data_IF_634718468540
#
_entry.id   IF_634718468540
#
_cell.length_a   1.000
_cell.length_b   1.000
_cell.length_c   1.000
_cell.angle_alpha   90.00
_cell.angle_beta   90.00
_cell.angle_gamma   90.00
#
_symmetry.space_group_name_H-M   'P 1'
#
loop_
_entity.id
_entity.type
_entity.pdbx_description
1 polymer ?
#
# COMPACT_ATOMS: atom_id res chain seq x y z
N UNK A 1 13.18 -35.45 12.07
CA UNK A 1 12.21 -35.51 12.54
C UNK A 1 11.67 -34.00 12.63
N UNK A 2 11.23 -33.09 11.76
CA UNK A 2 11.02 -31.94 11.60
C UNK A 2 10.20 -31.82 12.68
N UNK A 3 10.44 -30.43 13.65
CA UNK A 3 9.17 -30.17 14.68
C UNK A 3 8.45 -28.84 13.36
N UNK A 4 7.23 -29.37 13.44
CA UNK A 4 6.16 -28.55 12.55
C UNK A 4 5.84 -27.32 13.29
N UNK A 5 6.96 -26.19 13.17
CA UNK A 5 6.41 -24.87 13.55
C UNK A 5 4.73 -24.07 13.85
N UNK A 6 3.80 -24.54 14.35
CA UNK A 6 2.52 -24.37 13.87
C UNK A 6 2.19 -22.45 13.24
N UNK A 7 3.20 -21.65 13.76
CA UNK A 7 3.28 -20.22 12.90
C UNK A 7 3.63 -20.19 11.66
N UNK A 8 4.26 -21.55 11.16
CA UNK A 8 4.41 -21.02 9.49
C UNK A 8 3.47 -22.03 8.52
N UNK A 9 2.44 -22.74 9.74
CA UNK A 9 1.50 -23.18 8.51
C UNK A 9 0.83 -22.42 7.54
N UNK A 10 0.76 -20.95 7.85
CA UNK A 10 0.33 -19.81 7.00
C UNK A 10 0.70 -19.74 5.39
N UNK A 11 2.18 -19.93 5.40
CA UNK A 11 3.30 -20.09 4.10
C UNK A 11 2.75 -20.40 3.47
N UNK A 12 2.62 -21.67 3.31
CA UNK A 12 1.97 -22.52 2.43
C UNK A 12 1.00 -22.22 1.55
N UNK A 13 0.03 -22.26 2.25
CA UNK A 13 -1.62 -21.67 1.86
C UNK A 13 -0.92 -20.27 1.36
N UNK A 14 -0.18 -19.25 1.70
CA UNK A 14 -0.14 -18.05 1.10
C UNK A 14 0.67 -18.60 -0.41
N UNK A 15 1.54 -18.79 0.20
CA UNK A 15 2.31 -19.12 -1.54
C UNK A 15 1.32 -19.74 -2.85
N UNK A 16 0.47 -20.93 -2.14
CA UNK A 16 -0.64 -21.51 -3.06
C UNK A 16 -1.08 -20.71 -3.70
N UNK A 17 -1.82 -19.65 -2.92
CA UNK A 17 -3.08 -19.01 -3.46
C UNK A 17 -2.10 -17.94 -4.48
N UNK A 18 -0.74 -16.89 -3.86
CA UNK A 18 -0.38 -16.08 -4.74
C UNK A 18 -0.17 -16.58 -5.85
N UNK A 19 0.41 -17.51 -6.39
CA UNK A 19 1.21 -18.55 -7.47
C UNK A 19 -0.12 -18.58 -8.07
N UNK A 20 -0.81 -19.33 -7.93
CA UNK A 20 -2.19 -19.87 -9.14
C UNK A 20 -2.95 -18.24 -9.18
N UNK A 21 -3.06 -17.29 -8.84
CA UNK A 21 -3.48 -15.73 -9.05
C UNK A 21 -2.68 -14.42 -9.25
N UNK A 22 -1.62 -14.61 -9.41
CA UNK A 22 -0.71 -14.13 -9.97
C UNK A 22 -0.45 -13.65 -11.66
N UNK A 23 -0.59 -13.40 -12.37
CA UNK A 23 -0.85 -12.73 -13.87
C UNK A 23 0.71 -13.30 -14.25
N UNK A 24 0.88 -15.01 -15.32
CA UNK A 24 1.99 -15.84 -15.72
C UNK A 24 2.03 -14.84 -16.68
N UNK A 25 3.79 -14.59 -16.85
CA UNK A 25 3.84 -13.89 -18.29
C UNK A 25 3.62 -14.97 -19.29
N UNK A 26 3.33 -14.83 -20.72
CA UNK A 26 2.99 -15.53 -21.77
C UNK A 26 4.56 -15.78 -22.61
N UNK A 27 5.34 -14.98 -22.48
CA UNK A 27 6.80 -14.93 -23.10
C UNK A 27 7.89 -15.56 -22.30
N UNK A 28 7.51 -15.31 -20.84
CA UNK A 28 8.74 -15.37 -20.03
C UNK A 28 8.75 -16.29 -18.55
N UNK A 29 9.38 -17.19 -18.25
CA UNK A 29 9.14 -17.68 -17.41
C UNK A 29 9.05 -17.04 -15.81
N UNK A 30 7.38 -16.90 -15.47
CA UNK A 30 6.82 -16.41 -14.07
C UNK A 30 6.08 -15.70 -13.76
N UNK A 31 5.77 -14.62 -13.32
CA UNK A 31 5.07 -13.88 -12.61
C UNK A 31 4.76 -12.29 -13.37
N UNK A 32 4.02 -11.65 -14.27
CA UNK A 32 4.56 -10.24 -14.50
C UNK A 32 3.84 -9.68 -13.65
N UNK A 33 4.30 -8.50 -13.03
CA UNK A 33 3.61 -7.40 -12.01
C UNK A 33 3.15 -6.41 -12.83
N UNK A 34 2.64 -6.43 -14.45
CA UNK A 34 2.41 -5.53 -15.24
C UNK A 34 2.17 -3.76 -14.66
N UNK A 35 2.88 -3.45 -13.51
CA UNK A 35 3.57 -2.39 -12.97
C UNK A 35 1.88 -1.52 -12.04
N UNK A 36 1.60 -2.82 -11.54
CA UNK A 36 0.15 -2.90 -10.83
C UNK A 36 0.21 -2.90 -9.23
N UNK A 37 -0.03 -2.48 -8.85
CA UNK A 37 -0.03 -2.59 -6.95
C UNK A 37 0.11 -3.57 -6.29
N UNK A 38 -0.45 -4.59 -6.92
CA UNK A 38 -1.25 -5.77 -6.31
C UNK A 38 -0.37 -6.69 -6.42
N UNK A 39 0.08 -6.44 -8.06
CA UNK A 39 0.80 -7.93 -8.48
C UNK A 39 2.28 -7.47 -8.20
N UNK A 40 2.79 -6.34 -7.82
CA UNK A 40 4.06 -6.17 -7.91
C UNK A 40 4.47 -6.09 -5.91
N UNK A 41 3.45 -5.89 -5.58
CA UNK A 41 3.57 -6.83 -3.83
C UNK A 41 3.22 -8.36 -3.83
N UNK A 42 2.70 -8.61 -4.58
CA UNK A 42 2.39 -9.97 -4.71
C UNK A 42 4.04 -10.79 -4.97
N UNK A 43 4.46 -10.09 -6.23
CA UNK A 43 5.63 -10.56 -6.40
C UNK A 43 6.50 -10.40 -5.66
N UNK A 44 6.72 -9.06 -5.09
CA UNK A 44 7.99 -9.12 -3.38
C UNK A 44 7.44 -10.17 -2.40
N UNK A 45 6.22 -10.35 -1.95
CA UNK A 45 5.87 -11.69 -0.99
C UNK A 45 6.38 -13.12 -1.60
N UNK A 46 6.06 -13.22 -2.72
CA UNK A 46 6.60 -14.20 -3.41
C UNK A 46 8.43 -14.93 -3.37
N UNK A 47 8.73 -13.20 -3.33
CA UNK A 47 10.34 -13.44 -3.37
C UNK A 47 10.63 -13.60 -2.15
N UNK A 48 10.29 -12.68 -1.02
CA UNK A 48 10.47 -12.94 0.16
C UNK A 48 10.10 -14.24 1.07
N UNK A 49 9.29 -14.94 0.55
CA UNK A 49 8.81 -16.29 1.14
C UNK A 49 9.70 -17.62 0.48
N UNK A 50 10.92 -17.03 -0.09
CA UNK A 50 11.75 -17.69 -0.57
C UNK A 50 11.30 -18.75 -2.30
N UNK A 51 10.36 -18.69 -2.92
CA UNK A 51 10.05 -18.87 -3.34
C UNK A 51 10.04 -18.19 -5.04
N UNK A 52 10.55 -17.39 -5.11
CA UNK A 52 11.19 -16.59 -6.54
C UNK A 52 12.61 -15.42 -6.35
N UNK A 53 12.87 -15.51 -7.99
CA UNK A 53 13.44 -14.34 -7.72
C UNK A 53 13.15 -12.90 -8.29
N UNK A 54 13.84 -11.86 -7.69
CA UNK A 54 13.35 -10.76 -8.60
C UNK A 54 13.99 -10.46 -10.17
N UNK A 55 12.90 -9.65 -11.16
CA UNK A 55 12.69 -9.63 -12.39
C UNK A 55 12.41 -8.08 -12.59
N UNK A 56 13.13 -7.75 -13.28
CA UNK A 56 12.62 -6.18 -14.21
C UNK A 56 10.69 -6.33 -14.20
N UNK A 57 10.58 -7.08 -14.31
CA UNK A 57 8.93 -7.07 -14.94
C UNK A 57 7.94 -7.70 -13.78
N UNK A 58 8.54 -8.48 -12.97
CA UNK A 58 7.52 -8.92 -11.62
C UNK A 58 8.89 -9.80 -11.35
N UNK A 59 8.47 -11.26 -11.13
CA UNK A 59 9.12 -12.40 -10.13
C UNK A 59 9.15 -13.56 -10.90
N UNK A 60 9.81 -14.06 -10.90
CA UNK A 60 10.37 -15.98 -11.43
C UNK A 60 10.16 -16.95 -10.12
N UNK A 61 9.91 -17.94 -10.16
CA UNK A 61 10.03 -19.16 -9.42
C UNK A 61 11.65 -19.68 -9.24
N UNK A 62 11.68 -19.95 -8.35
CA UNK A 62 13.34 -20.70 -8.22
C UNK A 62 13.02 -22.06 -8.41
N UNK A 63 13.87 -22.80 -8.89
CA UNK A 63 14.08 -24.01 -9.20
C UNK A 63 14.54 -25.37 -8.23
N UNK A 64 14.91 -24.85 -7.09
CA UNK A 64 14.92 -24.90 -5.69
C UNK A 64 14.52 -24.50 -4.49
N UNK A 65 13.17 -24.03 -4.30
CA UNK A 65 12.58 -22.97 -3.54
C UNK A 65 13.00 -23.30 -1.93
N UNK A 66 13.30 -22.46 -1.05
CA UNK A 66 13.62 -22.53 -0.24
C UNK A 66 13.00 -22.07 0.82
N UNK A 67 12.31 -22.19 1.83
CA UNK A 67 11.34 -21.48 2.65
C UNK A 67 12.32 -20.65 4.01
N UNK A 68 12.59 -19.25 3.87
CA UNK A 68 13.67 -18.41 4.75
C UNK A 68 13.24 -18.80 5.84
N UNK A 69 14.84 -18.73 6.47
CA UNK A 69 14.64 -19.27 8.08
C UNK A 69 14.01 -18.05 9.15
N UNK A 70 14.20 -16.60 8.31
CA UNK A 70 12.96 -15.58 8.94
C UNK A 70 12.10 -15.22 7.88
N UNK A 71 10.80 -15.69 8.31
CA UNK A 71 10.01 -15.11 7.39
C UNK A 71 9.40 -13.67 7.29
N UNK A 72 8.86 -13.25 6.05
CA UNK A 72 8.43 -11.94 5.96
C UNK A 72 8.07 -11.74 7.11
N UNK A 73 7.05 -10.11 7.18
CA UNK A 73 6.28 -9.60 8.25
C UNK A 73 4.66 -10.31 7.98
N UNK A 74 4.24 -10.86 8.79
CA UNK A 74 3.02 -11.36 8.75
C UNK A 74 1.54 -10.15 8.22
N UNK A 75 1.74 -8.95 8.99
CA UNK A 75 0.84 -8.14 8.55
C UNK A 75 1.17 -7.35 7.48
N UNK A 76 2.17 -7.80 6.39
CA UNK A 76 2.59 -6.99 5.06
C UNK A 76 2.56 -8.26 4.49
N UNK A 77 2.30 -9.64 4.77
CA UNK A 77 1.63 -10.60 3.46
C UNK A 77 0.27 -10.63 3.80
N UNK A 78 -0.27 -10.26 4.92
CA UNK A 78 -2.16 -10.17 4.64
C UNK A 78 -2.27 -9.03 3.80
N UNK A 79 -1.64 -7.73 3.74
CA UNK A 79 -1.86 -6.77 2.84
C UNK A 79 -1.62 -7.27 1.25
N UNK A 80 -0.54 -8.21 0.55
CA UNK A 80 -0.29 -8.83 -0.50
C UNK A 80 -1.03 -9.68 -0.83
N UNK A 81 -1.85 -10.47 0.25
CA UNK A 81 -3.36 -11.21 -0.10
C UNK A 81 -4.49 -10.62 -0.37
N UNK A 82 -4.80 -9.20 0.49
CA UNK A 82 -5.64 -8.97 0.35
C UNK A 82 -6.06 -7.76 -0.68
N UNK A 83 -4.89 -7.45 -1.48
CA UNK A 83 -4.91 -6.83 -2.25
C UNK A 83 -4.78 -7.42 -3.48
N UNK A 84 -4.28 -8.36 -3.75
CA UNK A 84 -4.62 -9.64 -4.74
C UNK A 84 -5.58 -9.85 -5.10
N UNK A 85 -6.18 -10.46 -3.99
CA UNK A 85 -7.64 -11.03 -3.93
C UNK A 85 -8.22 -10.24 -4.30
N UNK A 86 -8.88 -8.38 -3.83
CA UNK A 86 -9.41 -7.48 -4.10
C UNK A 86 -9.18 -7.24 -5.93
N UNK A 87 -7.95 -7.19 -6.50
CA UNK A 87 -8.09 -7.00 -7.72
C UNK A 87 -8.31 -8.10 -9.03
N UNK A 88 -8.56 -9.31 -8.21
CA UNK A 88 -8.84 -10.17 -9.08
C UNK A 88 -10.49 -10.55 -8.61
N UNK A 89 -11.41 -9.56 -7.84
CA UNK A 89 -12.38 -9.42 -7.59
C UNK A 89 -12.94 -10.98 -6.76
N UNK A 90 -11.91 -11.46 -6.26
CA UNK A 90 -12.36 -13.23 -5.57
C UNK A 90 -12.76 -12.61 -3.91
N UNK A 91 -12.05 -11.20 -3.50
CA UNK A 91 -12.36 -10.33 -2.32
C UNK A 91 -13.12 -9.36 -2.75
N UNK A 92 -14.58 -9.42 -1.84
CA UNK A 92 -15.20 -8.06 -2.22
C UNK A 92 -15.82 -7.33 -0.70
N UNK A 93 -15.30 -6.34 -0.71
CA UNK A 93 -15.90 -5.72 1.11
C UNK A 93 -17.18 -4.76 0.46
N UNK A 94 -18.14 -5.06 1.77
CA UNK A 94 -19.37 -4.78 1.31
C UNK A 94 -19.51 -4.03 2.13
N UNK A 95 -20.82 -2.67 1.92
CA UNK A 95 -21.61 -1.79 2.50
C UNK A 95 -21.91 -2.51 3.78
N UNK A 96 -22.02 -1.25 4.89
CA UNK A 96 -22.44 -2.11 6.57
C UNK A 96 -23.85 -2.55 6.55
N UNK A 97 -25.02 -2.13 5.30
CA UNK A 97 -26.35 -3.36 5.17
C UNK A 97 -25.32 -4.77 4.55
N UNK A 98 -24.97 -4.85 4.09
CA UNK A 98 -24.19 -6.39 3.28
C UNK A 98 -23.81 -5.87 2.13
N UNK A 99 -24.54 -4.93 1.16
CA UNK A 99 -24.37 -4.26 -0.17
C UNK A 99 -23.68 -4.31 -0.69
N UNK A 100 -23.30 -4.60 -1.92
CA UNK A 100 -22.54 -3.89 -3.59
C UNK A 100 -22.29 -2.48 -3.32
N UNK A 101 -21.20 -1.87 -2.95
CA UNK A 101 -20.61 -0.35 -3.18
C UNK A 101 -21.01 -0.01 -4.48
N UNK A 102 -21.62 1.23 -4.40
CA UNK A 102 -22.47 1.54 -6.22
C UNK A 102 -21.03 1.92 -6.79
N UNK A 103 -20.94 1.40 -7.65
CA UNK A 103 -19.66 1.85 -8.94
C UNK A 103 -19.69 2.76 -9.73
N UNK A 104 -19.04 4.12 -9.42
CA UNK A 104 -18.77 5.40 -10.13
C UNK A 104 -17.81 4.85 -11.09
N UNK A 105 -18.32 4.72 -12.42
CA UNK A 105 -17.37 5.01 -13.50
C UNK A 105 -17.06 6.07 -14.04
N UNK A 106 -15.60 6.66 -14.28
CA UNK A 106 -15.05 7.71 -14.82
C UNK A 106 -14.93 8.90 -14.54
N UNK A 107 -13.82 10.14 -14.38
CA UNK A 107 -14.03 11.05 -13.50
C UNK A 107 -15.35 11.44 -13.84
N UNK A 108 -16.26 11.40 -14.35
CA UNK A 108 -17.76 11.88 -14.26
C UNK A 108 -19.22 11.95 -13.62
N UNK A 109 -18.62 11.06 -12.89
CA UNK A 109 -19.60 10.46 -11.66
C UNK A 109 -20.52 9.74 -12.06
N UNK A 110 -20.69 9.05 -13.28
CA UNK A 110 -21.46 8.27 -13.87
C UNK A 110 -21.79 7.13 -12.91
N UNK A 111 -22.53 6.67 -12.53
CA UNK A 111 -23.12 5.39 -10.88
C UNK A 111 -23.61 4.55 -12.06
N UNK A 112 -23.58 3.29 -12.30
CA UNK A 112 -24.22 2.41 -12.57
C UNK A 112 -24.99 1.31 -11.68
N UNK A 113 -26.30 1.87 -11.88
CA UNK A 113 -27.03 1.18 -11.29
C UNK A 113 -27.48 0.21 -12.07
N UNK A 114 -27.86 -1.07 -11.40
CA UNK A 114 -28.18 -2.46 -11.73
C UNK A 114 -29.68 -2.54 -12.19
N UNK A 115 -29.59 -3.29 -13.68
CA UNK A 115 -31.02 -2.96 -13.93
C UNK A 115 -31.88 -4.23 -13.22
N UNK A 116 -32.95 -4.39 -13.42
CA UNK A 116 -34.38 -5.11 -13.16
C UNK A 116 -33.72 -6.25 -13.95
N UNK A 117 -34.18 -7.32 -13.32
CA UNK A 117 -33.82 -8.84 -12.99
C UNK A 117 -32.44 -9.62 -13.06
N UNK A 118 -31.73 -8.84 -12.85
CA UNK A 118 -30.27 -9.58 -12.55
C UNK A 118 -30.52 -10.56 -10.96
N UNK A 119 -29.80 -11.66 -11.52
CA UNK A 119 -29.73 -12.30 -9.57
C UNK A 119 -29.52 -12.02 -8.31
N UNK A 120 -29.70 -12.05 -7.21
CA UNK A 120 -29.41 -11.75 -6.30
C UNK A 120 -27.97 -11.86 -5.82
N UNK A 121 -27.46 -10.54 -5.31
CA UNK A 121 -26.12 -10.12 -4.64
C UNK A 121 -25.90 -11.52 -3.91
N UNK A 122 -25.02 -12.19 -3.94
CA UNK A 122 -24.26 -12.68 -2.92
C UNK A 122 -23.75 -12.45 -1.97
N UNK A 123 -24.59 -12.93 -0.76
CA UNK A 123 -24.52 -12.39 0.80
C UNK A 123 -23.27 -12.15 1.26
N UNK A 124 -22.84 -11.49 2.28
CA UNK A 124 -21.46 -11.46 2.81
C UNK A 124 -21.40 -12.97 3.57
N UNK A 125 -20.49 -13.94 3.03
CA UNK A 125 -19.78 -14.83 4.08
C UNK A 125 -18.44 -14.34 4.98
N UNK A 126 -18.41 -13.43 5.29
CA UNK A 126 -17.46 -12.56 6.22
C UNK A 126 -18.01 -11.66 6.60
N UNK A 127 -18.47 -11.85 8.43
CA UNK A 127 -19.27 -10.83 9.06
C UNK A 127 -18.64 -9.79 9.26
N UNK A 128 -19.50 -8.63 9.49
CA UNK A 128 -18.85 -7.49 10.40
C UNK A 128 -18.48 -8.11 12.34
N UNK A 129 -17.13 -7.45 12.38
CA UNK A 129 -16.48 -7.65 13.17
C UNK A 129 -15.69 -6.83 14.20
N UNK A 130 -15.59 -6.08 15.18
CA UNK A 130 -14.29 -5.46 15.64
C UNK A 130 -14.20 -4.28 14.86
N UNK A 131 -15.67 -3.39 14.84
CA UNK A 131 -15.43 -1.90 13.63
C UNK A 131 -15.33 -2.06 12.45
N UNK A 132 -14.86 -3.36 11.95
CA UNK A 132 -14.79 -3.33 10.40
C UNK A 132 -15.92 -3.80 10.06
N UNK A 133 -16.37 -3.50 8.45
CA UNK A 133 -17.59 -3.67 7.87
C UNK A 133 -17.21 -5.73 7.39
N UNK A 134 -18.69 -6.03 6.80
CA UNK A 134 -18.72 -6.90 6.43
C UNK A 134 -18.07 -7.41 4.89
N UNK A 135 -17.91 -8.59 4.21
CA UNK A 135 -17.29 -9.05 2.60
C UNK A 135 -17.29 -9.87 2.50
N UNK A 136 -17.20 -10.49 1.05
CA UNK A 136 -17.31 -11.40 0.65
C UNK A 136 -16.24 -12.13 0.25
N UNK A 137 -15.91 -13.06 0.20
CA UNK A 137 -14.58 -13.87 -0.33
C UNK A 137 -15.25 -15.40 -1.10
N UNK A 138 -13.99 -15.68 -1.81
CA UNK A 138 -14.47 -17.19 -2.69
C UNK A 138 -13.36 -18.21 -1.63
N UNK A 139 -14.05 -19.44 -1.79
CA UNK A 139 -13.57 -20.31 -0.96
C UNK A 139 -12.12 -20.36 -0.51
N UNK A 140 -11.48 -20.50 -1.92
CA UNK A 140 -9.87 -20.50 -1.65
C UNK A 140 -9.44 -18.70 -0.85
N UNK A 141 -9.88 -17.99 -0.94
CA UNK A 141 -10.04 -16.74 -0.92
C UNK A 141 -9.91 -17.24 1.12
N UNK A 142 -11.22 -17.12 1.41
CA UNK A 142 -11.91 -17.47 2.76
C UNK A 142 -10.68 -18.41 3.23
N UNK A 143 -10.22 -19.88 2.90
CA UNK A 143 -8.88 -20.69 3.21
C UNK A 143 -7.74 -19.92 3.42
N UNK A 144 -7.58 -19.22 2.84
CA UNK A 144 -6.47 -18.16 3.27
C UNK A 144 -6.41 -17.29 4.20
N UNK A 145 -7.45 -16.42 3.78
CA UNK A 145 -7.39 -15.43 5.18
C UNK A 145 -7.75 -16.34 6.74
N UNK A 146 -8.50 -17.38 6.59
CA UNK A 146 -8.82 -18.44 7.54
C UNK A 146 -7.14 -18.65 8.08
N UNK A 147 -6.26 -19.34 7.02
CA UNK A 147 -4.88 -19.86 7.63
C UNK A 147 -4.25 -18.38 7.77
N UNK A 148 -4.31 -17.20 7.66
CA UNK A 148 -3.71 -15.91 7.87
C UNK A 148 -4.36 -15.39 9.49
N UNK A 149 -5.22 -16.67 10.02
CA UNK A 149 -6.05 -16.13 11.29
C UNK A 149 -6.52 -14.40 11.05
N UNK A 150 -7.47 -14.25 9.56
CA UNK A 150 -7.53 -12.85 9.68
C UNK A 150 -8.90 -13.18 9.51
N UNK A 151 -9.70 -14.14 9.66
CA UNK A 151 -10.94 -14.72 9.34
C UNK A 151 -11.30 -16.04 10.10
N UNK A 152 -11.71 -16.22 11.47
CA UNK A 152 -12.82 -17.33 12.31
C UNK A 152 -14.00 -17.28 12.25
N UNK A 153 -15.12 -18.05 12.27
CA UNK A 153 -15.61 -18.48 12.41
C UNK A 153 -16.86 -17.68 11.46
N UNK A 154 -16.39 -17.21 10.26
CA UNK A 154 -16.77 -16.49 9.36
C UNK A 154 -16.95 -15.05 9.57
N UNK A 155 -16.10 -14.97 10.76
CA UNK A 155 -16.12 -13.19 11.02
C UNK A 155 -14.81 -12.80 11.10
N UNK A 156 -14.48 -11.49 10.68
CA UNK A 156 -13.30 -10.36 10.96
C UNK A 156 -13.17 -11.14 12.38
N UNK A 157 -11.52 -11.26 12.23
CA UNK A 157 -10.87 -11.61 13.87
C UNK A 157 -10.50 -10.69 14.32
N UNK A 158 -9.81 -10.16 15.68
CA UNK A 158 -9.45 -8.33 15.90
C UNK A 158 -7.86 -8.61 15.83
N UNK A 159 -7.12 -9.39 15.54
CA UNK A 159 -5.78 -9.43 14.68
C UNK A 159 -5.91 -8.61 13.12
N UNK A 160 -6.95 -8.76 12.74
CA UNK A 160 -7.25 -8.19 11.59
C UNK A 160 -7.45 -7.01 11.23
N UNK A 161 -8.21 -5.96 12.32
CA UNK A 161 -8.63 -4.61 12.69
C UNK A 161 -7.02 -4.17 11.71
N UNK A 162 -5.82 -4.19 12.35
CA UNK A 162 -4.49 -3.23 11.91
C UNK A 162 -4.23 -3.42 11.03
N UNK A 163 -4.70 -4.66 10.56
CA UNK A 163 -4.47 -4.90 8.91
C UNK A 163 -5.42 -3.96 7.76
N UNK A 164 -6.67 -4.36 8.24
CA UNK A 164 -7.58 -3.55 7.38
C UNK A 164 -7.76 -2.01 7.51
N UNK A 165 -7.21 -1.56 8.69
CA UNK A 165 -6.81 -0.20 9.04
C UNK A 165 -5.32 0.04 7.77
N UNK A 166 -4.81 -0.71 7.22
CA UNK A 166 -4.06 -0.46 6.20
C UNK A 166 -4.82 -0.64 4.79
N UNK A 167 -5.31 -1.65 4.30
CA UNK A 167 -5.89 -1.55 3.25
C UNK A 167 -7.18 -0.67 3.54
N UNK A 168 -7.95 -0.16 4.18
CA UNK A 168 -8.87 0.93 4.62
C UNK A 168 -10.22 1.14 3.22
N UNK A 169 -10.80 -0.28 3.20
CA UNK A 169 -12.20 -0.24 2.01
C UNK A 169 -12.35 0.68 2.11
N UNK A 170 -12.94 1.33 0.57
CA UNK A 170 -13.20 2.47 0.53
C UNK A 170 -14.62 2.46 0.52
N UNK A 171 -15.32 1.36 0.41
CA UNK A 171 -16.81 1.03 1.06
C UNK A 171 -16.87 1.38 2.61
N UNK A 172 -16.27 0.81 3.35
CA UNK A 172 -16.10 1.19 4.86
C UNK A 172 -16.52 2.72 5.49
N UNK A 173 -15.85 3.84 4.81
CA UNK A 173 -15.02 4.93 5.00
C UNK A 173 -14.79 5.09 6.44
N UNK A 174 -13.33 4.18 6.53
CA UNK A 174 -13.28 4.25 7.70
C UNK A 174 -12.17 5.50 8.27
N UNK A 175 -12.47 6.07 9.61
CA UNK A 175 -11.94 7.22 9.90
C UNK A 175 -10.41 7.29 11.04
N UNK A 176 -10.11 6.20 10.03
CA UNK A 176 -8.80 6.20 11.34
C UNK A 176 -7.84 6.99 12.18
N UNK A 177 -7.72 8.16 11.75
CA UNK A 177 -7.27 9.45 12.42
C UNK A 177 -8.27 9.92 13.32
N UNK A 178 -9.20 9.90 13.38
CA UNK A 178 -9.74 9.86 14.69
C UNK A 178 -10.07 9.04 16.14
N UNK A 179 -9.52 8.15 16.04
CA UNK A 179 -9.40 6.63 16.74
C UNK A 179 -8.06 6.97 17.93
N UNK A 180 -8.97 6.95 18.95
CA UNK A 180 -7.59 7.31 20.06
C UNK A 180 -6.32 6.19 19.97
N UNK A 181 -6.41 5.28 19.73
CA UNK A 181 -5.00 4.11 19.66
C UNK A 181 -4.11 4.74 18.00
N UNK A 182 -4.91 5.14 17.07
CA UNK A 182 -3.97 6.23 16.09
C UNK A 182 -3.61 7.55 16.59
N UNK A 183 -4.08 8.23 17.58
CA UNK A 183 -3.31 9.45 18.22
C UNK A 183 -2.47 9.15 19.07
N UNK A 184 -2.23 8.47 20.04
CA UNK A 184 -1.82 7.59 21.03
C UNK A 184 0.08 7.14 20.02
N UNK A 185 -0.85 6.35 19.08
CA UNK A 185 0.21 5.94 18.26
C UNK A 185 1.27 7.22 17.08
N UNK A 186 0.51 7.99 17.03
CA UNK A 186 1.35 9.13 16.23
C UNK A 186 2.43 10.27 17.40
N UNK A 187 1.97 10.02 18.60
CA UNK A 187 2.22 10.96 19.67
C UNK A 187 3.86 10.09 20.18
N UNK A 188 3.56 8.82 20.05
CA UNK A 188 4.74 7.67 20.49
C UNK A 188 5.50 7.84 18.89
N UNK A 189 5.29 7.78 17.86
CA UNK A 189 5.64 7.77 16.57
C UNK A 189 7.12 9.19 16.85
N UNK A 190 6.65 10.23 17.59
CA UNK A 190 7.41 11.79 17.66
C UNK A 190 8.40 11.25 18.58
N UNK A 191 8.03 10.78 19.87
CA UNK A 191 8.63 10.73 20.92
C UNK A 191 9.72 9.54 20.87
N UNK A 192 9.47 8.69 20.12
CA UNK A 192 10.77 7.52 20.00
C UNK A 192 11.24 7.62 18.68
N UNK A 193 11.18 8.47 17.73
CA UNK A 193 11.77 8.86 16.95
C UNK A 193 13.37 8.34 16.34
N UNK A 194 13.95 7.51 15.90
CA UNK A 194 15.25 6.98 15.93
C UNK A 194 15.82 7.86 14.73
N UNK A 195 17.24 8.20 15.50
CA UNK A 195 18.15 9.53 14.96
C UNK A 195 18.40 9.52 13.53
N UNK A 196 18.16 8.26 13.05
CA UNK A 196 19.17 8.28 11.67
C UNK A 196 17.55 7.95 10.84
N UNK A 197 16.31 8.31 11.44
CA UNK A 197 15.01 8.34 10.32
C UNK A 197 15.27 9.72 10.36
N UNK A 198 15.17 10.50 11.59
CA UNK A 198 15.25 12.03 12.23
C UNK A 198 15.88 12.35 10.71
N UNK A 199 17.07 12.26 10.95
CA UNK A 199 17.76 13.00 9.86
C UNK A 199 17.76 12.62 8.32
N UNK A 200 16.89 11.53 8.19
CA UNK A 200 16.63 11.08 6.65
C UNK A 200 15.17 11.86 6.66
N UNK A 201 13.94 12.28 7.38
CA UNK A 201 13.05 13.28 7.31
C UNK A 201 13.23 14.70 7.26
N UNK A 202 14.48 14.93 8.01
CA UNK A 202 14.88 16.48 8.05
C UNK A 202 15.54 17.03 7.14
N UNK A 203 16.52 16.05 6.02
CA UNK A 203 17.19 15.86 4.82
C UNK A 203 16.07 16.43 3.25
N UNK A 204 14.68 15.89 3.60
CA UNK A 204 13.56 15.75 2.51
C UNK A 204 12.87 16.69 2.88
N UNK A 205 12.77 17.42 4.02
CA UNK A 205 11.70 18.82 4.27
C UNK A 205 12.52 19.73 4.33
N UNK A 206 13.47 19.74 4.06
CA UNK A 206 15.01 20.81 3.40
C UNK A 206 14.91 21.67 1.78
N UNK A 207 13.74 22.17 1.99
CA UNK A 207 13.99 22.99 0.65
C UNK A 207 14.70 24.23 0.31
N UNK A 208 15.90 24.27 -0.08
CA UNK A 208 16.77 25.27 -0.06
C UNK A 208 16.30 26.06 -1.49
N UNK A 209 17.46 27.05 -1.53
CA UNK A 209 17.06 28.09 -2.47
C UNK A 209 17.85 27.45 -4.11
N UNK A 210 18.45 26.72 -3.67
CA UNK A 210 19.31 26.43 -4.60
C UNK A 210 18.93 25.27 -5.28
N UNK A 211 17.90 24.42 -4.89
CA UNK A 211 16.74 23.45 -5.13
C UNK A 211 15.48 24.30 -5.94
N UNK A 212 15.23 25.30 -5.53
CA UNK A 212 14.48 26.23 -6.06
C UNK A 212 14.88 26.40 -7.48
N UNK A 213 16.01 27.09 -7.84
CA UNK A 213 16.98 27.53 -8.63
C UNK A 213 17.27 26.84 -9.73
N UNK A 214 17.93 25.34 -9.23
CA UNK A 214 17.83 24.23 -10.39
C UNK A 214 16.40 23.93 -10.48
N UNK A 215 15.72 23.57 -9.97
CA UNK A 215 14.17 23.36 -10.72
C UNK A 215 13.27 24.56 -11.69
N UNK A 216 14.17 25.64 -11.54
CA UNK A 216 13.43 26.72 -12.36
C UNK A 216 13.99 26.74 -13.61
N UNK A 217 15.60 26.58 -13.36
CA UNK A 217 16.83 26.43 -14.26
C UNK A 217 16.10 25.11 -15.36
N UNK A 218 16.10 23.81 -15.06
CA UNK A 218 15.30 22.87 -15.49
C UNK A 218 13.90 22.95 -16.26
N UNK A 219 13.07 23.64 -15.52
CA UNK A 219 12.17 24.13 -16.25
C UNK A 219 12.00 24.81 -17.27
N UNK A 220 12.74 26.10 -17.48
CA UNK A 220 13.14 26.92 -18.59
C UNK A 220 13.80 26.39 -19.81
N UNK A 221 14.88 25.11 -19.60
CA UNK A 221 15.72 24.34 -20.38
C UNK A 221 13.73 23.30 -20.95
N UNK A 222 13.89 23.02 -20.31
CA UNK A 222 12.50 21.79 -20.79
C UNK A 222 11.42 22.77 -21.92
N UNK A 223 10.87 24.01 -21.43
CA UNK A 223 10.05 24.97 -22.24
C UNK A 223 10.83 25.16 -23.32
N UNK A 224 12.63 25.63 -23.34
CA UNK A 224 13.16 25.54 -24.59
C UNK A 224 13.26 24.90 -25.99
N UNK A 225 13.33 23.33 -25.29
CA UNK A 225 13.35 22.31 -26.11
C UNK A 225 12.58 22.07 -26.70
N UNK A 226 10.77 22.70 -25.69
CA UNK A 226 9.48 22.60 -26.21
C UNK A 226 9.39 23.29 -27.41
N UNK A 227 10.13 24.40 -27.48
CA UNK A 227 9.70 25.75 -28.14
C UNK A 227 10.87 25.05 -29.31
N UNK A 228 11.82 24.16 -29.60
CA UNK A 228 12.04 24.37 -30.61
C UNK A 228 11.99 23.56 -31.37
N UNK A 229 11.33 22.08 -30.77
CA UNK A 229 10.20 21.20 -31.60
C UNK A 229 9.12 21.33 -31.91
N UNK A 230 8.46 22.48 -31.23
CA UNK A 230 6.93 22.55 -31.85
C UNK A 230 6.55 23.63 -32.41
N UNK A 231 7.68 24.89 -32.15
CA UNK A 231 7.97 26.38 -33.10
C UNK A 231 7.32 27.28 -32.09
N UNK A 232 7.73 28.51 -32.07
CA UNK A 232 7.35 29.34 -31.39
C UNK A 232 6.18 30.25 -30.80
N UNK A 233 5.39 29.11 -31.80
CA UNK A 233 4.06 29.08 -31.65
C UNK A 233 3.07 28.24 -30.53
N UNK A 234 3.51 27.23 -30.21
CA UNK A 234 3.54 26.67 -29.07
C UNK A 234 2.92 26.98 -27.80
N UNK A 235 1.85 26.55 -27.42
CA UNK A 235 1.06 26.89 -26.22
C UNK A 235 1.68 25.88 -25.01
N UNK A 236 2.88 26.41 -24.74
CA UNK A 236 3.98 25.70 -23.57
C UNK A 236 3.06 27.06 -22.17
N UNK A 237 3.09 26.31 -21.38
CA UNK A 237 2.37 26.28 -19.65
C UNK A 237 3.23 27.61 -19.30
N UNK A 238 2.86 28.48 -18.19
CA UNK A 238 2.61 29.73 -17.72
C UNK A 238 4.31 29.38 -17.05
N UNK A 239 5.00 30.32 -17.30
CA UNK A 239 6.32 30.70 -16.33
C UNK A 239 5.88 30.39 -14.85
N UNK A 240 6.49 29.38 -14.17
CA UNK A 240 6.70 28.53 -13.02
C UNK A 240 7.43 30.00 -12.37
N UNK A 241 6.73 29.86 -10.93
CA UNK A 241 7.59 31.21 -9.97
C UNK A 241 8.35 30.70 -9.23
N UNK A 242 9.30 30.70 -7.61
CA UNK A 242 9.29 30.62 -7.02
C UNK A 242 8.87 30.18 -5.92
N UNK A 243 7.87 30.39 -5.88
CA UNK A 243 6.70 29.55 -4.62
C UNK A 243 6.21 28.43 -5.14
N UNK A 244 5.52 28.44 -6.84
CA UNK A 244 5.22 27.37 -7.37
C UNK A 244 5.48 26.35 -7.32
N UNK A 245 7.08 26.24 -7.70
CA UNK A 245 8.02 25.04 -7.55
C UNK A 245 8.34 24.45 -6.34
N UNK A 246 8.31 25.84 -5.35
CA UNK A 246 8.30 25.09 -4.02
C UNK A 246 7.28 24.11 -3.63
N UNK A 247 6.01 25.02 -3.86
CA UNK A 247 4.93 23.31 -3.74
C UNK A 247 5.03 22.49 -4.41
N UNK A 248 5.85 22.30 -5.64
CA UNK A 248 6.19 21.09 -6.45
C UNK A 248 7.16 20.19 -5.80
N UNK A 249 8.23 20.68 -5.71
CA UNK A 249 9.11 20.03 -4.81
C UNK A 249 8.69 19.52 -3.43
N UNK A 250 7.92 20.35 -2.65
CA UNK A 250 7.82 19.75 -1.35
C UNK A 250 6.23 18.40 -1.92
N UNK A 251 5.11 18.55 -2.67
CA UNK A 251 4.44 17.51 -3.33
C UNK A 251 5.54 16.21 -3.71
N UNK A 252 6.37 16.25 -4.68
CA UNK A 252 7.04 15.46 -4.51
C UNK A 252 7.95 15.10 -3.24
N UNK A 253 8.54 15.82 -2.27
CA UNK A 253 9.24 15.15 -1.84
C UNK A 253 8.05 14.63 -0.29
N UNK A 254 6.87 15.02 -0.17
CA UNK A 254 5.96 13.73 0.08
C UNK A 254 6.09 12.86 -0.40
N UNK A 255 6.39 12.27 -1.29
CA UNK A 255 6.55 11.11 -1.85
C UNK A 255 7.19 10.57 -1.49
N UNK A 256 8.59 11.09 -1.10
CA UNK A 256 9.84 10.32 -0.75
C UNK A 256 9.47 9.96 1.05
N UNK A 257 9.03 11.17 1.59
CA UNK A 257 8.29 10.81 2.99
C UNK A 257 7.71 9.61 3.28
N UNK A 258 6.77 9.55 2.51
CA UNK A 258 5.63 8.66 2.45
C UNK A 258 6.61 7.10 2.46
N UNK A 259 7.40 7.16 1.37
CA UNK A 259 8.55 5.73 1.57
C UNK A 259 9.06 5.53 2.54
N UNK A 260 10.01 6.36 3.50
CA UNK A 260 10.09 6.44 4.86
C UNK A 260 9.13 5.47 5.95
N UNK A 261 8.11 6.38 6.43
CA UNK A 261 7.14 5.63 6.51
C UNK A 261 6.61 4.13 6.30
N UNK A 262 6.92 3.91 4.73
CA UNK A 262 6.20 2.27 4.31
C UNK A 262 7.17 1.49 5.09
N UNK A 263 8.45 1.85 4.73
CA UNK A 263 9.88 0.90 5.18
C UNK A 263 10.06 0.99 6.65
N UNK A 264 9.46 2.16 7.41
CA UNK A 264 10.18 2.01 8.82
C UNK A 264 9.07 2.01 9.88
N UNK A 265 7.87 2.10 9.57
CA UNK A 265 6.62 2.65 10.59
C UNK A 265 5.48 1.47 10.34
N UNK A 266 5.47 1.01 11.82
CA UNK A 266 4.22 -0.22 12.03
C UNK A 266 3.42 0.69 12.91
N UNK A 267 1.53 0.29 13.20
CA UNK A 267 0.84 0.57 14.24
C UNK A 267 1.61 -0.17 15.06
N UNK A 268 1.81 -1.51 15.20
CA UNK A 268 2.17 -1.89 16.75
C UNK A 268 4.04 -1.82 16.98
N UNK A 269 4.75 -1.35 15.89
CA UNK A 269 6.34 -1.67 16.35
C UNK A 269 6.77 -0.14 16.57
N UNK A 270 5.58 1.04 16.19
CA UNK A 270 6.05 2.24 16.11
C UNK A 270 6.99 2.51 14.60
N UNK A 271 8.52 2.15 14.93
CA UNK A 271 9.75 2.26 14.09
C UNK A 271 10.61 1.02 13.80
N UNK A 272 10.55 0.50 12.86
CA UNK A 272 11.30 -0.86 12.58
C UNK A 272 12.35 -0.96 12.83
N UNK A 273 13.23 -1.57 13.61
CA UNK A 273 14.36 -1.95 13.72
C UNK A 273 14.97 -2.53 12.45
N UNK A 274 16.25 -2.20 12.14
CA UNK A 274 17.05 -3.22 11.19
C UNK A 274 16.41 -4.57 10.82
N UNK A 275 16.32 -5.45 11.97
CA UNK A 275 15.95 -6.75 11.27
C UNK A 275 14.27 -6.96 10.90
N UNK A 276 13.71 -6.25 11.69
CA UNK A 276 12.39 -5.69 11.18
C UNK A 276 11.65 -4.76 9.97
N UNK A 277 12.82 -4.31 9.92
CA UNK A 277 12.87 -3.43 8.11
C UNK A 277 13.06 -4.61 7.20
N UNK A 278 14.52 -5.45 7.14
CA UNK A 278 14.68 -6.39 6.32
C UNK A 278 13.49 -7.45 6.07
N UNK A 279 12.41 -8.03 6.75
CA UNK A 279 11.31 -8.45 6.89
C UNK A 279 9.98 -7.90 6.25
N UNK A 280 10.17 -6.32 6.65
CA UNK A 280 8.76 -5.56 5.89
C UNK A 280 8.70 -6.02 4.46
N UNK A 281 8.03 -6.04 3.55
CA UNK A 281 7.80 -5.89 2.20
C UNK A 281 7.46 -4.18 2.16
N UNK A 282 7.82 -4.10 1.20
CA UNK A 282 7.91 -2.68 0.35
C UNK A 282 5.71 -2.46 0.15
N UNK A 283 5.37 -2.20 0.75
CA UNK A 283 3.46 -1.82 0.79
C UNK A 283 3.84 -0.52 0.47
N UNK A 284 4.06 -0.29 -0.87
CA UNK A 284 3.65 1.10 -1.22
C UNK A 284 2.26 1.51 -1.50
N UNK A 285 2.25 2.93 -1.08
CA UNK A 285 0.63 3.50 -1.72
C UNK A 285 0.04 2.94 -0.12
N UNK A 286 0.42 2.62 1.41
CA UNK A 286 -0.15 2.36 2.33
C UNK A 286 -0.84 3.22 2.85
N UNK A 287 -2.14 3.50 3.22
CA UNK A 287 -3.14 4.60 3.19
C UNK A 287 -2.90 4.75 5.33
N UNK A 288 -2.67 4.00 5.81
CA UNK A 288 -2.17 4.01 7.18
C UNK A 288 -0.91 4.73 7.60
N UNK A 289 0.12 4.26 7.20
CA UNK A 289 1.47 4.83 7.29
C UNK A 289 1.37 6.11 6.50
N UNK A 290 1.00 6.94 5.35
CA UNK A 290 0.61 8.24 4.67
C UNK A 290 -0.32 8.90 5.73
N UNK A 291 -1.00 8.58 6.60
CA UNK A 291 -2.29 9.25 7.31
C UNK A 291 -1.69 9.29 8.61
N UNK A 292 -0.33 8.73 8.97
CA UNK A 292 0.90 8.60 9.68
C UNK A 292 1.76 9.53 9.70
N UNK A 293 2.19 9.62 8.90
CA UNK A 293 2.94 10.74 8.04
C UNK A 293 2.34 12.42 8.20
N UNK A 294 1.61 12.48 7.88
CA UNK A 294 0.83 13.42 7.66
C UNK A 294 0.35 13.57 9.38
N UNK A 295 -0.09 13.03 10.04
CA UNK A 295 -0.20 13.40 11.73
C UNK A 295 0.87 13.82 12.13
N UNK A 296 2.76 13.08 11.91
CA UNK A 296 3.49 13.64 12.57
C UNK A 296 4.18 14.24 12.07
N UNK A 297 4.26 14.65 10.66
CA UNK A 297 4.68 16.05 10.25
C UNK A 297 4.69 17.39 10.81
N UNK A 298 3.58 17.56 11.08
CA UNK A 298 2.99 18.61 11.61
C UNK A 298 3.69 19.03 12.81
N UNK A 299 3.76 17.67 13.88
CA UNK A 299 4.27 17.99 15.19
C UNK A 299 5.99 18.38 15.21
N UNK A 300 6.81 17.64 14.39
CA UNK A 300 8.13 17.49 14.16
C UNK A 300 8.58 19.15 13.64
N UNK A 301 7.67 19.54 12.89
CA UNK A 301 8.02 20.37 11.87
C UNK A 301 6.61 21.72 11.78
N UNK A 302 6.25 22.24 12.96
CA UNK A 302 4.77 23.06 12.63
C UNK A 302 4.82 23.94 11.73
N UNK A 303 6.20 24.72 11.55
CA UNK A 303 6.84 25.69 10.75
C UNK A 303 6.74 25.75 9.20
N UNK A 304 6.67 24.05 8.97
CA UNK A 304 6.88 23.65 7.41
C UNK A 304 5.08 23.67 6.92
N UNK A 305 4.83 24.37 6.61
CA UNK A 305 3.38 24.37 6.04
C UNK A 305 3.01 23.49 4.55
N UNK A 306 4.15 23.40 3.38
CA UNK A 306 4.10 22.93 2.86
C UNK A 306 4.26 21.45 2.69
N UNK A 307 4.44 20.98 3.76
CA UNK A 307 4.34 19.04 4.14
C UNK A 307 3.17 18.88 4.82
N UNK A 308 2.20 19.75 5.43
CA UNK A 308 0.99 19.40 6.07
C UNK A 308 -0.31 18.94 5.29
#
# INVERSE_FOLDING_TARGET
>A
MSVERPEMAWADEVVAFLAENLPRDPEREGWNDMAMTAYQIACEAMIALGQAEARKWGAAPLADPVQPEVLPRWDDICIAVLGLAAQHRLLSYRDPSGGIPTQTIGMGGFVLMRGEGQSPIPEPNIGASAGLGPARATDDVLSVLTALGLVADGYWTSRSEVVLWREQPRTWRMEVTRDPRFQSAAEQAVETLPQEIGEEIAKLVAISGQDIDRSLAQHEKAIEELRLRHGPKARLGRSQTPGTIRKRLAFQRCGELDWVFFRRWRMTDVWLDALQARQALQIFHDPLAKQMRSAVLPKLYPELTDFH
#
